data_IF_261652383981
#
_entry.id   IF_261652383981
#
_cell.length_a   1.000
_cell.length_b   1.000
_cell.length_c   1.000
_cell.angle_alpha   90.00
_cell.angle_beta   90.00
_cell.angle_gamma   90.00
#
_symmetry.space_group_name_H-M   'P 1'
#
loop_
_entity.id
_entity.type
_entity.pdbx_description
1 polymer ?
#
# COMPACT_ATOMS: atom_id res chain seq x y z
N UNK A 1 -18.63 1.43 8.37
CA UNK A 1 -17.23 1.75 7.19
C UNK A 1 -16.22 0.89 7.78
N UNK A 2 -16.07 -0.46 6.87
CA UNK A 2 -14.80 -1.17 6.93
C UNK A 2 -13.72 -0.91 5.81
N UNK A 3 -13.07 0.16 6.40
CA UNK A 3 -11.86 0.39 5.78
C UNK A 3 -10.65 -0.19 6.02
N UNK A 4 -10.42 -1.63 5.68
CA UNK A 4 -9.02 -2.26 5.46
C UNK A 4 -8.32 -1.32 4.57
N UNK A 5 -8.34 -0.19 4.48
CA UNK A 5 -7.26 0.60 3.66
C UNK A 5 -5.38 0.43 3.79
N UNK A 6 -5.64 -0.50 4.72
CA UNK A 6 -4.58 -0.93 5.18
C UNK A 6 -3.34 -1.71 3.69
N UNK A 7 -3.50 -1.93 2.72
CA UNK A 7 -2.80 -2.23 1.81
C UNK A 7 -2.43 -0.48 0.83
N UNK A 8 -3.03 0.01 0.60
CA UNK A 8 -3.39 1.21 -0.25
C UNK A 8 -2.22 2.36 0.64
N UNK A 9 -2.46 2.59 2.21
CA UNK A 9 -1.87 3.25 3.03
C UNK A 9 0.14 2.63 2.65
N UNK A 10 0.64 1.57 2.82
CA UNK A 10 1.39 1.06 2.71
C UNK A 10 2.32 1.31 1.56
N UNK A 11 1.34 1.62 0.58
CA UNK A 11 2.02 1.90 -1.17
C UNK A 11 2.19 3.09 -1.24
N UNK A 12 1.18 3.75 -0.43
CA UNK A 12 1.56 5.25 -0.69
C UNK A 12 2.80 5.63 0.71
N UNK A 13 3.01 5.08 1.48
CA UNK A 13 4.00 5.31 2.23
C UNK A 13 5.75 4.49 1.38
N UNK A 14 5.43 3.52 0.93
CA UNK A 14 6.81 2.63 -0.24
C UNK A 14 6.73 4.05 -0.71
N UNK A 15 5.68 3.65 -1.60
CA UNK A 15 6.17 4.66 -2.91
C UNK A 15 6.35 6.59 -2.91
N UNK A 16 6.19 7.37 -1.78
CA UNK A 16 6.61 8.29 -1.08
C UNK A 16 7.76 8.59 -0.69
N UNK A 17 8.13 7.46 0.10
CA UNK A 17 9.89 7.51 0.63
C UNK A 17 10.83 7.42 -1.12
N UNK A 18 9.93 6.35 -1.83
CA UNK A 18 11.39 6.28 -2.72
C UNK A 18 10.91 7.31 -3.81
N UNK A 19 10.31 8.01 -4.03
CA UNK A 19 9.75 9.21 -5.08
C UNK A 19 10.41 10.27 -4.45
N UNK A 20 10.45 10.56 -3.36
CA UNK A 20 10.57 11.61 -2.49
C UNK A 20 12.02 12.08 -2.03
N UNK A 21 12.80 10.56 -1.85
CA UNK A 21 14.32 10.12 -2.02
C UNK A 21 15.26 10.02 -3.66
N UNK A 22 14.52 9.71 -4.74
CA UNK A 22 14.74 9.78 -6.03
C UNK A 22 14.66 11.52 -6.50
N UNK A 23 13.80 11.58 -5.78
CA UNK A 23 13.67 13.38 -6.42
C UNK A 23 14.66 14.45 -5.40
N UNK A 24 15.23 14.15 -4.04
CA UNK A 24 15.91 14.58 -3.69
C UNK A 24 17.95 14.55 -4.08
N UNK A 25 17.74 13.27 -4.81
CA UNK A 25 18.64 13.03 -4.86
C UNK A 25 19.01 13.35 -6.40
N UNK A 26 18.10 13.31 -7.68
CA UNK A 26 18.04 14.18 -8.75
C UNK A 26 18.21 15.59 -8.63
N UNK A 27 17.54 16.23 -8.03
CA UNK A 27 17.36 17.50 -8.09
C UNK A 27 18.79 18.21 -7.04
N UNK A 28 19.51 17.40 -6.19
CA UNK A 28 20.87 17.53 -5.39
C UNK A 28 22.01 17.46 -6.59
N UNK A 29 21.88 16.54 -7.74
CA UNK A 29 22.74 16.64 -8.98
C UNK A 29 22.74 17.02 -10.15
N UNK A 30 21.22 17.58 -10.71
CA UNK A 30 21.32 17.57 -11.75
C UNK A 30 20.12 19.18 -11.76
N UNK A 31 20.44 20.04 -12.92
CA UNK A 31 19.75 21.28 -12.87
C UNK A 31 18.43 21.06 -13.75
N UNK A 32 17.38 20.11 -13.79
CA UNK A 32 16.18 20.17 -14.19
C UNK A 32 15.14 21.29 -14.08
N UNK A 33 14.82 21.59 -15.53
CA UNK A 33 13.35 22.23 -14.86
C UNK A 33 12.10 21.32 -14.61
N UNK A 34 11.66 23.11 -13.96
CA UNK A 34 10.01 22.06 -12.83
C UNK A 34 9.44 21.15 -13.89
N UNK A 35 9.21 21.73 -15.33
CA UNK A 35 8.39 20.57 -16.23
C UNK A 35 9.12 19.01 -16.49
N UNK A 36 10.44 19.31 -16.30
CA UNK A 36 11.12 17.61 -16.57
C UNK A 36 10.33 16.91 -15.41
N UNK A 37 10.56 17.35 -13.78
CA UNK A 37 10.23 17.19 -13.13
C UNK A 37 8.92 16.68 -12.99
N UNK A 38 7.96 17.18 -13.13
CA UNK A 38 6.86 17.07 -13.49
C UNK A 38 6.17 15.69 -14.15
N UNK A 39 6.91 15.96 -15.54
CA UNK A 39 6.56 14.98 -16.62
C UNK A 39 7.69 13.39 -16.29
N UNK A 40 8.32 13.34 -15.55
CA UNK A 40 9.24 12.25 -15.21
C UNK A 40 8.34 11.71 -13.54
N UNK A 41 8.40 12.47 -12.66
CA UNK A 41 8.13 12.21 -11.02
C UNK A 41 6.45 11.69 -10.72
N UNK A 42 5.25 12.54 -12.21
CA UNK A 42 3.96 12.26 -11.60
C UNK A 42 3.81 10.50 -12.73
N UNK A 43 4.31 10.26 -13.88
CA UNK A 43 3.80 8.96 -14.04
C UNK A 43 4.99 8.34 -13.48
N UNK A 44 5.69 8.34 -13.10
CA UNK A 44 6.78 7.19 -12.34
C UNK A 44 6.18 6.65 -10.84
N UNK A 45 5.38 8.22 -10.42
CA UNK A 45 4.35 8.01 -9.29
C UNK A 45 3.41 6.82 -9.24
N UNK A 46 2.51 7.26 -10.08
CA UNK A 46 1.19 6.58 -10.93
C UNK A 46 1.74 5.06 -11.12
N UNK A 47 3.08 4.81 -12.12
CA UNK A 47 3.32 3.71 -12.33
C UNK A 47 3.26 2.56 -11.41
N UNK A 48 4.31 3.39 -10.79
CA UNK A 48 4.66 2.70 -9.01
C UNK A 48 3.72 2.08 -8.49
N UNK A 49 2.89 3.23 -8.35
CA UNK A 49 1.71 2.91 -6.92
C UNK A 49 0.72 1.70 -7.77
N UNK A 50 0.20 1.90 -8.94
CA UNK A 50 -0.07 0.41 -9.60
C UNK A 50 0.51 -0.75 -9.63
N UNK A 51 1.60 -0.53 -9.61
CA UNK A 51 2.64 -1.47 -9.79
C UNK A 51 2.91 -2.70 -8.24
N UNK A 52 2.78 -1.87 -7.33
CA UNK A 52 2.97 -2.14 -6.15
C UNK A 52 1.04 -2.56 -5.29
N UNK A 53 0.50 -1.75 -5.66
CA UNK A 53 -1.14 -2.31 -5.21
C UNK A 53 -1.47 -3.78 -5.37
N UNK A 54 -0.94 -4.37 -6.34
CA UNK A 54 -0.95 -6.38 -6.39
C UNK A 54 -0.17 -7.01 -5.16
N UNK A 55 1.13 -6.72 -5.55
CA UNK A 55 1.98 -7.20 -4.38
C UNK A 55 1.40 -7.05 -3.02
N UNK A 56 1.44 -5.66 -2.38
CA UNK A 56 0.99 -5.28 -1.46
C UNK A 56 -0.11 -6.01 -0.76
N UNK A 57 -1.34 -5.85 -1.52
CA UNK A 57 -2.64 -6.69 -0.85
C UNK A 57 -2.10 -8.62 -1.00
N UNK A 58 -1.59 -8.68 -1.99
CA UNK A 58 -1.12 -10.24 -1.44
C UNK A 58 -0.16 -10.52 -0.36
N UNK A 59 0.93 -9.75 -0.09
CA UNK A 59 1.40 -9.51 1.09
C UNK A 59 0.67 -9.44 2.43
N UNK A 60 -0.20 -8.38 2.53
CA UNK A 60 -1.35 -8.48 3.33
C UNK A 60 -2.08 -9.51 3.78
N UNK A 61 -2.33 -10.08 2.79
CA UNK A 61 -3.09 -11.27 3.05
C UNK A 61 -2.39 -12.45 3.65
N UNK A 62 -1.25 -12.64 3.41
CA UNK A 62 -0.01 -13.54 3.48
C UNK A 62 0.32 -13.25 4.76
N UNK A 63 0.58 -12.11 5.53
CA UNK A 63 0.74 -12.02 6.61
C UNK A 63 -0.69 -11.88 7.99
N UNK A 64 -1.75 -11.60 7.34
CA UNK A 64 -2.97 -12.12 8.04
C UNK A 64 -2.99 -13.95 8.18
N UNK A 65 -2.94 -14.06 7.39
CA UNK A 65 -2.81 -15.90 7.05
C UNK A 65 -1.49 -16.15 8.23
N UNK A 66 -0.35 -15.66 8.17
CA UNK A 66 0.47 -16.24 8.96
C UNK A 66 0.26 -15.60 10.37
N UNK A 67 0.07 -14.89 10.95
CA UNK A 67 -0.76 -14.41 12.13
C UNK A 67 -1.57 -15.22 12.64
N UNK A 68 -2.67 -16.01 11.84
CA UNK A 68 -3.90 -16.32 11.89
C UNK A 68 -4.69 -15.36 12.22
N UNK A 69 -5.00 -14.25 11.85
CA UNK A 69 -5.75 -13.03 11.99
C UNK A 69 -6.92 -13.68 11.11
N UNK A 70 -7.99 -12.51 11.26
CA UNK A 70 -9.28 -12.48 10.50
C UNK A 70 -9.72 -13.40 9.91
N UNK A 71 -10.19 -14.84 10.94
CA UNK A 71 -10.65 -15.92 10.78
C UNK A 71 -9.68 -16.82 9.99
N UNK A 72 -8.40 -16.60 9.78
CA UNK A 72 -7.51 -17.88 9.09
C UNK A 72 -6.79 -18.62 10.48
N UNK A 73 -7.48 -18.27 11.79
CA UNK A 73 -6.69 -19.31 13.23
C UNK A 73 -7.29 -20.72 13.23
N UNK A 74 -8.46 -21.17 12.59
CA UNK A 74 -9.22 -22.24 12.66
C UNK A 74 -9.74 -22.01 14.26
N UNK A 75 -10.55 -20.63 14.70
CA UNK A 75 -11.88 -20.66 15.42
C UNK A 75 -12.95 -21.09 14.92
N UNK A 76 -13.31 -21.63 15.72
CA UNK A 76 -14.74 -22.16 15.13
C UNK A 76 -15.62 -20.80 15.46
N UNK A 77 -16.41 -20.32 14.13
CA UNK A 77 -17.28 -19.13 14.32
C UNK A 77 -18.56 -19.93 15.39
N UNK A 78 -18.31 -19.29 16.68
CA UNK A 78 -19.36 -19.04 17.62
C UNK A 78 -20.57 -18.27 16.70
N UNK A 79 -21.34 -18.55 16.58
CA UNK A 79 -22.51 -18.21 15.57
C UNK A 79 -23.33 -17.37 17.07
N UNK A 80 -23.00 -16.49 17.37
CA UNK A 80 -23.67 -15.71 18.56
C UNK A 80 -25.16 -15.75 18.03
N UNK A 81 -25.37 -15.99 19.22
CA UNK A 81 -27.35 -15.95 18.80
C UNK A 81 -27.65 -15.15 18.73
N UNK A 82 -28.55 -14.60 17.87
CA UNK A 82 -29.28 -13.27 17.65
C UNK A 82 -30.29 -12.92 19.36
N UNK A 83 -30.27 -12.42 19.33
CA UNK A 83 -31.04 -11.74 20.89
C UNK A 83 -32.86 -11.78 19.89
N UNK A 84 -33.45 -13.16 20.27
CA UNK A 84 -35.08 -12.70 19.73
C UNK A 84 -35.15 -13.78 18.49
N UNK A 85 -34.65 -15.02 19.10
CA UNK A 85 -35.59 -16.42 18.29
C UNK A 85 -36.19 -17.31 19.07
#
# INVERSE_FOLDING_TARGET
>A
HRADDLPAYLVIVIVGHVVLGAFMGVEATSTLSTWQHIAIWVPLTILLSVALLQPIKGAVIGLQWAFYMHGFGGEHDVIEPHPGA
#
